data_IF_845301516030
#
_entry.id   IF_845301516030
#
_cell.length_a   1.000
_cell.length_b   1.000
_cell.length_c   1.000
_cell.angle_alpha   90.00
_cell.angle_beta   90.00
_cell.angle_gamma   90.00
#
_symmetry.space_group_name_H-M   'P 1'
#
loop_
_entity.id
_entity.type
_entity.pdbx_description
1 polymer ?
#
# COMPACT_ATOMS: atom_id res chain seq x y z
N UNK A 1 -4.64 -4.18 -17.19
CA UNK A 1 -5.72 -4.85 -17.84
C UNK A 1 -5.41 -5.69 -19.33
N UNK A 2 -4.61 -5.32 -19.71
CA UNK A 2 -4.01 -6.00 -21.25
C UNK A 2 -2.64 -6.88 -21.16
N UNK A 3 -1.52 -6.66 -20.22
CA UNK A 3 -0.67 -6.92 -19.40
C UNK A 3 -1.46 -8.68 -18.70
N UNK A 4 -2.09 -8.22 -17.70
CA UNK A 4 -2.58 -9.31 -16.84
C UNK A 4 -3.45 -9.78 -17.67
N UNK A 5 -4.64 -9.30 -18.18
CA UNK A 5 -5.16 -10.84 -18.93
C UNK A 5 -3.79 -11.88 -20.02
N UNK A 6 -3.01 -11.51 -20.20
CA UNK A 6 -2.31 -11.73 -21.27
C UNK A 6 -1.06 -13.05 -20.08
N UNK A 7 -0.97 -12.24 -19.05
CA UNK A 7 -0.01 -12.84 -17.69
C UNK A 7 -0.57 -14.21 -17.63
N UNK A 8 -2.49 -13.70 -17.11
CA UNK A 8 -3.08 -14.85 -16.65
C UNK A 8 -3.54 -16.56 -17.64
N UNK A 9 -3.63 -15.65 -18.98
CA UNK A 9 -3.42 -16.48 -19.86
C UNK A 9 -2.29 -17.25 -20.29
N UNK A 10 -0.59 -16.95 -20.30
CA UNK A 10 0.10 -17.67 -20.37
C UNK A 10 0.24 -18.90 -18.83
N UNK A 11 0.23 -18.37 -17.55
CA UNK A 11 0.24 -18.88 -16.76
C UNK A 11 -0.99 -20.00 -16.91
N UNK A 12 -1.95 -19.82 -17.61
CA UNK A 12 -3.08 -20.83 -17.22
C UNK A 12 -2.85 -22.12 -18.71
N UNK A 13 -1.10 -22.03 -19.19
CA UNK A 13 -0.99 -22.94 -20.53
C UNK A 13 -1.74 -22.31 -21.52
N UNK A 14 -2.68 -21.00 -22.16
CA UNK A 14 -2.61 -21.06 -22.74
C UNK A 14 -2.32 -20.26 -23.74
N UNK A 15 -2.29 -20.76 -25.09
CA UNK A 15 -1.95 -19.76 -26.63
C UNK A 15 -2.48 -18.70 -26.72
N UNK A 16 -1.39 -17.79 -26.58
CA UNK A 16 -1.32 -16.27 -26.48
C UNK A 16 -1.40 -16.12 -28.13
N UNK A 17 -1.92 -14.98 -28.80
CA UNK A 17 -2.18 -14.30 -29.75
C UNK A 17 -1.18 -14.01 -30.50
N UNK A 18 -0.74 -14.64 -31.86
CA UNK A 18 0.22 -14.55 -32.46
C UNK A 18 1.23 -13.02 -32.28
N UNK A 19 -0.09 -11.46 -32.60
CA UNK A 19 0.39 -10.07 -32.38
C UNK A 19 1.16 -10.11 -31.34
N UNK A 20 1.09 -10.81 -29.96
CA UNK A 20 1.51 -10.44 -28.57
C UNK A 20 3.10 -11.32 -28.28
N UNK A 21 3.60 -11.47 -29.43
CA UNK A 21 5.29 -12.25 -29.46
C UNK A 21 6.00 -10.86 -29.28
N UNK A 22 5.84 -10.25 -29.68
CA UNK A 22 6.84 -8.71 -30.01
C UNK A 22 6.49 -7.64 -28.87
N UNK A 23 5.91 -7.78 -27.90
CA UNK A 23 5.64 -6.83 -26.88
C UNK A 23 5.01 -7.60 -25.63
N UNK A 24 4.73 -8.78 -25.43
CA UNK A 24 4.64 -9.41 -24.26
C UNK A 24 5.70 -10.04 -23.75
N UNK A 25 6.37 -10.31 -22.78
CA UNK A 25 5.83 -9.80 -21.69
C UNK A 25 6.62 -8.54 -21.68
N UNK A 26 7.80 -8.66 -22.03
CA UNK A 26 9.17 -7.17 -21.85
C UNK A 26 8.54 -5.55 -21.93
N UNK A 27 7.88 -5.22 -23.52
CA UNK A 27 7.37 -4.18 -23.37
C UNK A 27 5.81 -3.46 -22.61
N UNK A 28 5.45 -4.73 -22.50
CA UNK A 28 3.71 -4.38 -21.91
C UNK A 28 4.12 -3.92 -20.37
N UNK A 29 5.40 -4.79 -19.57
CA UNK A 29 5.23 -4.80 -18.05
C UNK A 29 5.80 -3.51 -17.49
N UNK A 30 6.75 -2.92 -18.16
CA UNK A 30 6.83 -1.71 -17.76
C UNK A 30 6.06 -0.51 -17.77
N UNK A 31 5.28 -0.69 -19.23
CA UNK A 31 3.55 0.21 -18.73
C UNK A 31 2.43 0.09 -18.02
N UNK A 32 2.71 -1.80 -17.88
CA UNK A 32 1.86 -2.00 -16.46
C UNK A 32 1.96 -1.51 -15.29
N UNK A 33 3.39 -1.84 -15.30
CA UNK A 33 3.79 -1.00 -13.68
C UNK A 33 3.77 0.81 -13.54
N UNK A 34 4.00 1.31 -14.61
CA UNK A 34 3.52 2.61 -14.52
C UNK A 34 2.05 3.02 -14.53
N UNK A 35 1.60 2.05 -15.34
CA UNK A 35 -0.14 2.12 -14.92
C UNK A 35 -0.74 2.30 -13.55
N UNK A 36 -0.28 1.65 -12.75
CA UNK A 36 -0.71 1.28 -11.65
C UNK A 36 -0.06 2.24 -10.76
N UNK A 37 0.87 3.02 -10.65
CA UNK A 37 1.91 4.01 -10.21
C UNK A 37 0.90 5.17 -10.44
N UNK A 38 0.55 5.41 -11.46
CA UNK A 38 -0.58 6.67 -12.31
C UNK A 38 -1.69 6.87 -11.16
N UNK A 39 -2.43 5.45 -10.21
CA UNK A 39 -3.37 5.82 -9.68
C UNK A 39 -3.17 6.78 -8.51
N UNK A 40 -1.36 7.17 -7.71
CA UNK A 40 -1.19 7.92 -6.55
C UNK A 40 -0.14 8.67 -6.98
N UNK A 41 -0.56 9.20 -8.69
CA UNK A 41 0.73 10.12 -9.20
C UNK A 41 0.73 11.58 -8.42
N UNK A 42 -0.47 12.11 -7.91
CA UNK A 42 -0.67 13.28 -7.22
C UNK A 42 -0.59 13.55 -6.12
N UNK A 43 -0.89 14.79 -5.51
CA UNK A 43 -0.54 14.47 -3.83
C UNK A 43 -2.36 14.21 -3.16
N UNK A 44 -3.11 14.80 -3.94
CA UNK A 44 -4.24 14.53 -3.34
C UNK A 44 -5.16 12.73 -4.09
N UNK A 45 -4.27 12.24 -5.22
CA UNK A 45 -4.62 10.85 -5.26
C UNK A 45 -4.01 9.70 -3.82
N UNK A 46 -2.45 10.19 -4.17
CA UNK A 46 -1.90 9.63 -2.36
C UNK A 46 -2.99 9.72 -1.55
N UNK A 47 -3.26 10.28 -0.62
CA UNK A 47 -4.13 10.58 0.21
C UNK A 47 -5.89 10.16 -0.02
N UNK A 48 -6.14 10.48 -0.74
CA UNK A 48 -7.37 9.77 -0.85
C UNK A 48 -7.46 7.87 -1.36
N UNK A 49 -6.14 7.59 -2.05
CA UNK A 49 -6.14 6.02 -2.44
C UNK A 49 -5.59 5.44 -0.33
N UNK A 50 -4.07 5.51 -1.12
CA UNK A 50 -3.31 5.16 -0.14
C UNK A 50 -3.82 5.74 1.34
N UNK A 51 -3.43 7.08 1.46
CA UNK A 51 -3.75 7.90 2.58
C UNK A 51 -4.77 7.61 3.32
N UNK A 52 -6.02 7.15 2.74
CA UNK A 52 -7.36 6.67 3.76
C UNK A 52 -7.16 5.28 3.86
N UNK A 53 -6.46 4.56 3.78
CA UNK A 53 -5.92 3.05 4.40
C UNK A 53 -5.16 3.30 5.71
N UNK A 54 -4.16 4.02 5.37
CA UNK A 54 -3.11 5.06 5.88
C UNK A 54 -3.69 4.86 7.87
N UNK A 55 -4.58 6.12 7.01
CA UNK A 55 -5.28 7.02 8.25
C UNK A 55 -6.22 5.49 9.27
N UNK A 56 -6.77 4.67 8.77
CA UNK A 56 -7.18 3.52 9.45
C UNK A 56 -5.70 2.42 10.32
N UNK A 57 -4.90 2.47 9.39
CA UNK A 57 -3.70 1.26 10.26
C UNK A 57 -3.40 2.27 11.60
N UNK A 58 -2.59 3.64 11.62
CA UNK A 58 -2.33 4.31 12.54
C UNK A 58 -3.55 4.14 13.53
N UNK A 59 -4.93 4.73 13.69
CA UNK A 59 -5.55 5.20 14.22
C UNK A 59 -5.79 3.53 14.83
N UNK A 60 -5.73 2.30 14.27
CA UNK A 60 -5.77 0.97 14.91
C UNK A 60 -4.64 1.25 15.78
N UNK A 61 -3.29 0.88 15.75
CA UNK A 61 -2.06 1.07 16.02
C UNK A 61 -2.12 1.96 17.17
N UNK A 62 -2.52 3.29 17.38
CA UNK A 62 -2.78 3.98 17.97
C UNK A 62 -3.82 3.84 19.06
N UNK A 63 -5.02 2.83 18.68
CA UNK A 63 -6.18 2.48 19.42
C UNK A 63 -5.39 1.29 20.47
N UNK A 64 -4.80 0.99 19.77
CA UNK A 64 -3.78 -0.55 20.29
C UNK A 64 -3.10 0.18 21.75
N UNK A 65 -1.96 1.34 21.12
CA UNK A 65 -1.52 1.81 22.24
C UNK A 65 -2.19 2.10 23.52
N UNK A 66 -3.25 3.08 23.35
CA UNK A 66 -4.37 3.39 24.38
C UNK A 66 -5.00 2.35 24.76
N UNK A 67 -4.53 1.00 24.78
CA UNK A 67 -5.69 0.11 25.14
C UNK A 67 -7.32 0.52 24.72
N UNK A 68 -8.04 1.06 23.79
CA UNK A 68 -8.85 1.30 23.14
C UNK A 68 -9.41 0.21 22.37
N UNK A 69 -8.89 -0.88 21.94
CA UNK A 69 -9.96 -1.43 21.09
C UNK A 69 -10.64 -2.78 22.09
N UNK A 70 -11.93 -2.87 21.67
CA UNK A 70 -12.52 -4.08 21.76
C UNK A 70 -13.12 -4.82 20.94
N UNK A 71 -13.18 -6.07 20.37
CA UNK A 71 -12.03 -6.43 21.86
C UNK A 71 -10.83 -6.03 21.57
N UNK A 72 -9.85 -6.70 22.26
CA UNK A 72 -8.62 -6.14 22.34
C UNK A 72 -7.82 -7.04 21.10
N UNK A 73 -7.81 -6.70 19.91
CA UNK A 73 -7.35 -7.24 18.42
C UNK A 73 -6.31 -7.15 18.49
N UNK A 74 -5.51 -8.44 17.86
CA UNK A 74 -4.25 -8.65 17.47
C UNK A 74 -3.56 -8.80 15.94
N UNK A 75 -4.88 -9.21 15.77
CA UNK A 75 -4.53 -8.78 14.16
C UNK A 75 -5.55 -8.66 13.13
N UNK A 76 -5.54 -7.25 12.12
CA UNK A 76 -6.38 -6.73 11.33
C UNK A 76 -5.91 -7.51 10.07
N UNK A 77 -6.92 -8.36 9.05
CA UNK A 77 -6.74 -8.53 8.04
C UNK A 77 -7.49 -8.27 6.76
N UNK A 78 -6.69 -7.73 5.95
CA UNK A 78 -7.54 -6.71 4.83
C UNK A 78 -7.40 -7.40 3.22
N UNK A 79 -8.20 -8.01 2.73
CA UNK A 79 -7.78 -8.55 1.75
C UNK A 79 -8.31 -7.63 0.49
N UNK A 80 -7.01 -7.45 -0.89
CA UNK A 80 -7.35 -6.61 -0.95
C UNK A 80 -6.51 -6.69 -2.38
N UNK A 81 -6.45 -6.03 -3.75
CA UNK A 81 -5.93 -6.39 -4.51
C UNK A 81 -4.97 -6.09 -4.96
N UNK A 82 -3.92 -6.38 -5.98
CA UNK A 82 -2.24 -5.92 -6.32
C UNK A 82 -2.48 -4.34 -6.15
N UNK A 83 -3.49 -3.37 -7.16
CA UNK A 83 -3.43 -2.22 -6.89
C UNK A 83 -3.72 -1.83 -5.52
N UNK A 84 -4.33 -2.15 -4.88
CA UNK A 84 -4.08 -1.67 -3.20
C UNK A 84 -2.68 -1.38 -2.75
N UNK A 85 -2.11 -2.76 -2.74
CA UNK A 85 -0.78 -2.87 -2.33
C UNK A 85 0.10 -1.48 -2.97
N UNK A 86 0.10 -1.70 -4.58
CA UNK A 86 0.97 -0.71 -5.29
C UNK A 86 0.26 0.86 -4.34
N UNK A 87 -0.94 1.50 -4.28
CA UNK A 87 -1.78 2.52 -3.61
C UNK A 87 -1.24 2.65 -2.37
N UNK A 88 -0.79 1.80 -1.57
CA UNK A 88 0.04 1.92 -0.15
C UNK A 88 1.64 2.12 -0.11
N UNK A 89 1.83 1.36 -1.10
CA UNK A 89 3.18 1.33 -0.93
C UNK A 89 3.95 3.05 -2.00
N UNK A 90 3.17 2.76 -3.03
CA UNK A 90 3.69 4.11 -3.68
C UNK A 90 3.06 5.22 -3.09
N UNK A 91 2.13 5.57 -2.20
CA UNK A 91 1.74 6.59 -1.52
C UNK A 91 3.38 6.59 -0.29
N UNK A 92 3.32 5.72 0.57
CA UNK A 92 4.66 6.09 1.17
C UNK A 92 6.01 5.93 0.84
N UNK A 93 6.35 5.83 -0.32
CA UNK A 93 7.29 6.25 -1.19
C UNK A 93 8.34 5.08 -0.90
N UNK A 94 7.64 3.28 -0.96
CA UNK A 94 8.17 2.99 -0.93
C UNK A 94 8.11 1.90 -2.07
N UNK A 95 7.79 1.44 -2.85
CA UNK A 95 7.51 0.89 -4.46
C UNK A 95 8.57 0.32 -4.47
N UNK A 96 9.70 1.48 -4.72
CA UNK A 96 10.97 0.73 -5.31
C UNK A 96 11.51 -0.22 -3.98
N UNK A 97 11.45 -0.49 -2.87
CA UNK A 97 11.59 -1.32 -2.14
C UNK A 97 11.05 -2.63 -2.02
N UNK A 98 9.83 -2.87 -3.14
CA UNK A 98 8.90 -3.94 -3.44
C UNK A 98 8.62 -4.05 -4.62
N UNK A 99 7.89 -5.18 -5.22
CA UNK A 99 6.98 -5.28 -6.44
C UNK A 99 6.31 -4.18 -6.82
N UNK A 100 6.64 -3.77 -8.00
CA UNK A 100 5.57 -2.46 -8.70
C UNK A 100 4.49 -3.38 -9.43
N UNK A 101 4.42 -4.69 -10.04
CA UNK A 101 3.46 -5.52 -10.22
C UNK A 101 3.45 -6.62 -8.71
N UNK A 102 2.71 -6.43 -7.56
CA UNK A 102 2.61 -7.48 -6.52
C UNK A 102 2.17 -8.87 -7.57
N UNK A 103 2.66 -9.94 -7.14
CA UNK A 103 2.89 -11.47 -7.48
C UNK A 103 1.49 -11.68 -6.57
N UNK A 104 0.96 -13.20 -7.03
CA UNK A 104 0.05 -13.39 -6.27
C UNK A 104 0.07 -13.71 -4.61
N UNK A 105 -0.62 -13.34 -3.80
CA UNK A 105 -1.18 -13.86 -2.71
C UNK A 105 0.48 -12.93 -1.93
N UNK A 106 1.15 -11.91 -2.46
CA UNK A 106 1.87 -11.16 -1.88
C UNK A 106 0.84 -10.00 -0.80
N UNK A 107 1.59 -9.86 0.22
CA UNK A 107 1.11 -8.98 1.82
C UNK A 107 2.15 -7.93 1.95
N UNK A 108 1.74 -7.17 1.89
CA UNK A 108 2.10 -5.97 3.02
C UNK A 108 1.99 -5.70 4.31
N UNK A 109 2.71 -6.02 5.51
CA UNK A 109 2.27 -5.92 6.88
C UNK A 109 2.49 -5.08 7.69
N UNK A 110 1.98 -4.02 8.33
CA UNK A 110 2.19 -3.28 9.48
C UNK A 110 2.44 -3.63 10.65
N UNK A 111 3.25 -3.62 11.78
CA UNK A 111 3.02 -4.26 12.68
C UNK A 111 4.20 -3.28 14.12
N UNK A 112 3.41 -3.73 14.99
CA UNK A 112 3.44 -2.92 16.40
C UNK A 112 4.09 -3.39 17.59
N UNK A 113 5.80 -3.27 17.65
CA UNK A 113 6.12 -4.13 18.41
C UNK A 113 6.34 -3.51 19.84
N UNK A 114 6.15 -4.26 20.96
CA UNK A 114 7.11 -3.50 22.24
C UNK A 114 8.34 -3.84 22.11
N UNK A 115 9.34 -2.43 22.52
CA UNK A 115 10.32 -2.02 21.94
C UNK A 115 10.76 -1.56 23.70
N UNK A 116 12.19 -1.50 24.47
CA UNK A 116 12.88 -1.48 25.42
C UNK A 116 13.42 -0.45 25.43
N UNK A 117 13.78 0.54 24.14
CA UNK A 117 14.01 1.80 23.74
C UNK A 117 12.66 3.00 23.90
N UNK A 118 11.53 2.19 23.84
CA UNK A 118 10.39 3.45 24.28
C UNK A 118 9.64 2.70 25.22
N UNK A 119 10.06 3.37 26.38
CA UNK A 119 8.86 3.32 27.25
C UNK A 119 7.30 3.36 27.57
N UNK A 120 7.14 4.40 26.24
CA UNK A 120 5.33 4.63 26.36
C UNK A 120 4.78 4.38 25.01
N UNK A 121 6.04 4.27 24.37
CA UNK A 121 5.52 3.89 22.98
C UNK A 121 6.38 2.88 22.15
N UNK A 122 5.76 2.71 21.24
CA UNK A 122 5.50 1.34 20.62
C UNK A 122 6.90 1.48 19.00
N UNK A 123 7.57 0.29 18.81
CA UNK A 123 7.94 0.43 17.51
C UNK A 123 7.14 -0.53 16.37
N UNK A 124 7.45 0.38 14.95
CA UNK A 124 6.75 -0.05 13.82
C UNK A 124 7.34 -0.22 12.98
N UNK A 125 7.16 -1.53 12.36
CA UNK A 125 7.63 -2.03 11.21
C UNK A 125 6.68 -2.52 10.12
N UNK A 126 7.49 -2.12 8.78
CA UNK A 126 6.79 -2.27 7.39
C UNK A 126 7.78 -3.99 7.23
N UNK A 127 6.78 -5.01 6.96
CA UNK A 127 7.30 -5.91 6.01
C UNK A 127 6.75 -6.01 5.19
N UNK A 128 7.67 -7.08 3.57
CA UNK A 128 6.76 -7.01 2.78
C UNK A 128 7.31 -8.67 1.98
N UNK A 129 5.94 -9.75 1.96
CA UNK A 129 5.94 -10.73 1.52
C UNK A 129 5.89 -10.86 -0.21
N UNK A 130 6.55 -11.84 -1.25
CA UNK A 130 6.38 -10.96 -2.60
C UNK A 130 5.49 -12.28 -3.01
N UNK A 131 5.05 -13.58 -1.94
CA UNK A 131 3.91 -14.34 -2.41
C UNK A 131 3.78 -15.63 -1.08
N UNK A 132 3.02 -16.67 -1.40
CA UNK A 132 2.81 -17.02 -0.42
C UNK A 132 4.10 -18.70 -0.33
N UNK A 133 4.97 -18.72 -1.02
CA UNK A 133 6.08 -19.56 -0.72
C UNK A 133 7.36 -18.28 0.33
N UNK A 134 7.31 -17.58 0.73
CA UNK A 134 7.92 -16.18 1.45
C UNK A 134 7.74 -16.85 2.80
N UNK A 135 8.75 -17.27 3.07
CA UNK A 135 9.33 -17.93 4.72
C UNK A 135 9.58 -16.44 5.78
N UNK A 136 10.24 -16.00 5.04
CA UNK A 136 10.97 -14.17 5.62
C UNK A 136 10.43 -13.44 4.72
N UNK A 137 9.88 -12.23 5.34
CA UNK A 137 9.34 -10.96 4.61
C UNK A 137 10.42 -10.35 4.22
N UNK A 138 10.72 -9.43 3.32
CA UNK A 138 11.68 -8.12 3.28
C UNK A 138 11.19 -7.13 4.26
N UNK A 139 11.87 -6.74 5.35
CA UNK A 139 11.30 -5.36 6.27
C UNK A 139 12.02 -4.08 5.30
N UNK A 140 10.92 -3.38 5.97
CA UNK A 140 11.27 -2.33 4.29
C UNK A 140 11.37 -1.11 5.11
N UNK A 141 12.56 -0.12 4.52
CA UNK A 141 12.63 1.17 5.54
C UNK A 141 11.63 1.83 5.36
N UNK A 142 11.39 2.84 6.19
CA UNK A 142 10.12 3.99 6.92
C UNK A 142 10.96 4.81 6.18
N UNK A 143 10.75 5.78 4.82
CA UNK A 143 11.44 7.07 4.80
C UNK A 143 10.82 8.06 5.88
N UNK A 144 11.50 9.01 6.28
CA UNK A 144 11.39 9.85 7.04
C UNK A 144 11.20 9.38 8.34
N UNK A 145 11.36 8.10 8.91
CA UNK A 145 11.64 7.84 10.44
C UNK A 145 12.71 7.33 10.68
N UNK A 146 12.95 7.39 11.82
CA UNK A 146 14.50 6.87 12.33
C UNK A 146 14.54 5.00 12.85
N UNK A 147 15.33 4.44 12.75
CA UNK A 147 15.45 2.95 12.99
C UNK A 147 16.08 3.33 14.36
N UNK A 148 15.47 2.34 15.12
CA UNK A 148 14.23 1.67 15.14
C UNK A 148 12.98 3.06 15.34
N UNK A 149 11.89 2.62 14.23
CA UNK A 149 10.61 3.21 13.83
C UNK A 149 9.78 3.78 14.99
N UNK A 150 9.79 4.39 16.03
CA UNK A 150 8.56 5.02 17.24
C UNK A 150 6.86 5.00 16.08
N UNK A 151 6.26 5.04 16.82
CA UNK A 151 4.52 4.87 16.31
C UNK A 151 4.38 6.33 16.35
N UNK A 152 4.93 6.98 17.33
CA UNK A 152 5.06 8.88 17.08
C UNK A 152 5.43 9.26 15.92
N UNK A 153 6.97 8.89 15.63
CA UNK A 153 7.53 8.83 14.51
C UNK A 153 7.01 8.88 13.29
N UNK A 154 6.19 7.50 13.70
CA UNK A 154 5.80 6.96 11.89
C UNK A 154 4.85 7.70 11.46
N UNK A 155 3.39 8.09 12.61
CA UNK A 155 2.29 9.13 12.41
C UNK A 155 2.69 10.49 11.93
N UNK A 156 4.02 10.82 12.43
CA UNK A 156 4.80 12.45 12.02
C UNK A 156 4.97 12.16 10.47
N UNK A 157 5.13 10.64 10.00
CA UNK A 157 5.81 10.64 8.95
C UNK A 157 5.25 10.53 8.04
N UNK A 158 3.87 10.28 8.22
CA UNK A 158 2.95 9.98 7.27
C UNK A 158 1.53 11.09 7.53
N UNK A 159 1.72 11.53 8.46
CA UNK A 159 0.55 12.90 8.51
C UNK A 159 -0.20 13.82 7.53
N UNK A 160 1.37 14.05 6.98
CA UNK A 160 0.75 14.84 5.37
C UNK A 160 0.07 14.06 4.03
N UNK A 161 0.20 12.53 4.44
CA UNK A 161 -0.85 12.15 3.66
C UNK A 161 -1.75 11.61 4.17
N UNK A 162 -2.09 11.92 5.06
CA UNK A 162 -3.68 11.93 5.73
C UNK A 162 -4.89 12.41 5.20
N UNK A 163 -6.30 12.63 5.38
CA UNK A 163 -7.17 13.00 5.04
C UNK A 163 -8.13 13.12 6.75
N UNK A 164 -8.92 14.31 6.76
CA UNK A 164 -9.68 14.36 7.89
C UNK A 164 -10.89 14.11 7.48
N UNK A 165 -11.56 14.22 6.38
CA UNK A 165 -12.88 13.92 6.09
C UNK A 165 -12.51 13.36 4.13
N UNK A 166 -12.80 12.54 4.12
CA UNK A 166 -12.78 11.71 3.14
C UNK A 166 -13.70 11.52 2.48
N UNK A 167 -15.02 12.22 2.61
CA UNK A 167 -16.38 12.00 1.98
C UNK A 167 -16.13 13.69 0.96
N UNK A 168 -16.01 14.33 2.39
CA UNK A 168 -16.06 15.56 2.01
C UNK A 168 -14.86 15.93 1.02
N UNK A 169 -13.57 15.72 0.97
CA UNK A 169 -12.85 15.34 0.19
C UNK A 169 -12.92 15.17 -1.31
N UNK A 170 -13.92 14.24 -1.35
CA UNK A 170 -14.36 13.32 -2.82
C UNK A 170 -15.64 14.22 -3.18
N UNK A 171 -16.05 14.95 -2.68
CA UNK A 171 -17.51 15.68 -3.32
C UNK A 171 -17.15 16.43 -4.14
N UNK A 172 -18.09 16.17 -5.33
CA UNK A 172 -17.64 16.75 -6.32
C UNK A 172 -17.79 18.44 -6.82
N UNK A 173 -17.29 19.64 -6.80
CA UNK A 173 -17.67 20.85 -6.68
C UNK A 173 -19.04 21.06 -7.42
N UNK A 174 -19.89 21.90 -6.98
CA UNK A 174 -21.02 22.42 -6.88
C UNK A 174 -20.57 23.15 -8.29
N UNK A 175 -20.83 22.71 -9.59
CA UNK A 175 -20.81 23.67 -10.50
C UNK A 175 -21.87 24.50 -10.58
N UNK A 176 -21.92 25.69 -10.40
CA UNK A 176 -22.96 26.64 -10.74
C UNK A 176 -22.72 26.38 -11.96
N UNK A 177 -23.56 25.72 -13.33
CA UNK A 177 -23.66 25.33 -14.46
C UNK A 177 -24.58 27.32 -15.31
N UNK A 178 -24.88 27.74 -14.38
CA UNK A 178 -25.44 29.08 -14.68
C UNK A 178 -24.39 30.47 -14.78
N UNK A 179 -24.17 30.32 -16.43
CA UNK A 179 -23.48 31.40 -16.25
C UNK A 179 -22.97 31.15 -17.97
#
# INVERSE_FOLDING_TARGET
MLYTTLKVEAEAGLVLPDWTENIYPDKLESLAARSYSLYTESNLMKKVKGGAFLAEIIKKMENKRRKNLNPDRKIFLYSGHDITLVNIMNTLNILDQTDTLPSYASALSFELHHSSLFKDDFEVKIVYYYNSEDKFPKEIHIPNCNVPCSLTQFSNSINHLLLDDYDDTCENPTTDCKN
#
